data_IF_412308385782
#
_entry.id   IF_412308385782
#
_cell.length_a   1.000
_cell.length_b   1.000
_cell.length_c   1.000
_cell.angle_alpha   90.00
_cell.angle_beta   90.00
_cell.angle_gamma   90.00
#
_symmetry.space_group_name_H-M   'P 1'
#
loop_
_entity.id
_entity.type
_entity.pdbx_description
1 polymer ?
#
# COMPACT_ATOMS: atom_id res chain seq x y z
N UNK A 1 -3.11 -23.56 -6.52
CA UNK A 1 -2.91 -22.23 -7.61
C UNK A 1 -2.23 -21.23 -6.68
N UNK A 2 -1.46 -20.37 -7.68
CA UNK A 2 -0.94 -19.13 -6.26
C UNK A 2 -2.11 -18.15 -7.18
N UNK A 3 -2.04 -17.48 -6.10
CA UNK A 3 -3.31 -15.76 -6.40
C UNK A 3 -2.23 -14.98 -6.91
N UNK A 4 -2.67 -14.35 -7.91
CA UNK A 4 -2.07 -13.04 -8.56
C UNK A 4 -2.99 -11.78 -8.19
N UNK A 5 -2.09 -10.88 -7.47
CA UNK A 5 -2.42 -9.69 -7.20
C UNK A 5 -2.24 -8.50 -7.87
N UNK A 6 -2.82 -7.54 -8.16
CA UNK A 6 -2.91 -6.03 -8.68
C UNK A 6 -2.92 -5.25 -7.73
N UNK A 7 -2.45 -3.85 -7.97
CA UNK A 7 -2.65 -2.41 -7.59
C UNK A 7 -3.31 -1.99 -8.50
N UNK A 8 -4.38 -1.48 -8.73
CA UNK A 8 -4.95 -0.08 -9.66
C UNK A 8 -4.48 1.31 -8.99
N UNK A 9 -3.11 2.02 -9.90
CA UNK A 9 -2.86 3.23 -9.15
C UNK A 9 -2.77 4.09 -10.41
N UNK A 10 -3.36 5.33 -10.55
CA UNK A 10 -3.38 6.23 -11.83
C UNK A 10 -3.68 5.82 -12.97
N UNK A 11 -4.47 4.56 -13.04
CA UNK A 11 -5.52 4.60 -13.89
C UNK A 11 -4.33 3.28 -14.57
N UNK A 12 -3.34 2.59 -14.02
CA UNK A 12 -2.67 1.75 -13.80
C UNK A 12 -2.59 0.71 -13.53
N UNK A 13 -2.43 -0.59 -13.83
CA UNK A 13 -2.52 -1.85 -13.37
C UNK A 13 -1.55 -2.30 -12.99
N UNK A 14 -1.02 -2.77 -11.68
CA UNK A 14 0.42 -2.88 -11.26
C UNK A 14 0.21 -4.59 -11.02
N UNK A 15 0.88 -5.44 -11.73
CA UNK A 15 0.82 -6.73 -10.72
C UNK A 15 2.03 -6.63 -9.90
N UNK A 16 1.42 -7.44 -8.88
CA UNK A 16 2.51 -7.22 -7.52
C UNK A 16 3.31 -8.46 -7.87
N UNK A 17 4.87 -8.39 -7.84
CA UNK A 17 5.22 -9.62 -8.00
C UNK A 17 6.71 -9.70 -6.81
N UNK A 18 6.53 -8.73 -6.16
CA UNK A 18 7.17 -8.89 -4.55
C UNK A 18 6.54 -9.08 -3.24
N UNK A 19 7.15 -9.34 -2.37
CA UNK A 19 6.58 -10.01 -1.06
C UNK A 19 6.10 -8.67 -0.34
N UNK A 20 6.74 -7.19 -0.70
CA UNK A 20 6.62 -6.19 0.00
C UNK A 20 6.91 -5.11 -1.13
N UNK A 21 5.70 -3.89 -0.79
CA UNK A 21 6.06 -2.65 -1.30
C UNK A 21 5.93 -1.46 -0.35
N UNK A 22 7.00 -0.24 -0.76
CA UNK A 22 6.64 0.40 -0.26
C UNK A 22 6.32 1.88 -0.56
N UNK A 23 4.90 2.79 -0.30
CA UNK A 23 4.19 3.36 -1.03
C UNK A 23 4.92 4.70 -0.13
N UNK A 24 5.16 5.45 -0.66
CA UNK A 24 5.28 7.03 -0.50
C UNK A 24 5.75 7.76 -1.66
N UNK A 25 6.62 9.44 -1.56
CA UNK A 25 6.87 10.42 -2.40
C UNK A 25 8.41 10.10 -2.32
N UNK A 26 9.27 9.33 -1.77
CA UNK A 26 10.73 9.72 -2.12
C UNK A 26 10.96 8.36 -2.98
N UNK A 27 11.19 8.64 -4.05
CA UNK A 27 11.93 7.88 -4.99
C UNK A 27 12.86 7.04 -4.46
N UNK A 28 13.65 7.59 -3.51
CA UNK A 28 15.07 6.59 -3.21
C UNK A 28 14.46 5.07 -1.93
N UNK A 29 13.41 5.46 -1.31
CA UNK A 29 13.05 4.88 -0.25
C UNK A 29 11.39 4.08 -0.67
N UNK A 30 10.89 4.46 -1.26
CA UNK A 30 9.34 3.97 -1.92
C UNK A 30 9.56 3.29 -3.43
N UNK A 31 8.94 1.88 -2.94
CA UNK A 31 8.64 1.05 -4.42
C UNK A 31 7.60 1.28 -5.17
N UNK A 32 6.66 1.68 -4.89
CA UNK A 32 5.76 2.44 -5.53
C UNK A 32 5.29 3.90 -5.33
N UNK A 33 6.24 4.82 -5.82
CA UNK A 33 6.30 6.03 -6.51
C UNK A 33 4.54 7.09 -6.09
N UNK A 34 4.32 7.53 -5.10
CA UNK A 34 3.14 8.58 -5.56
C UNK A 34 3.22 10.40 -5.08
N UNK A 35 3.13 10.50 -5.93
CA UNK A 35 3.96 12.14 -6.33
C UNK A 35 2.78 13.15 -5.55
N UNK A 36 2.96 13.14 -4.14
CA UNK A 36 2.25 14.05 -3.20
C UNK A 36 2.62 14.21 -2.26
N UNK A 37 2.51 15.90 -1.98
CA UNK A 37 3.28 15.81 -0.54
C UNK A 37 2.53 16.36 0.59
N UNK A 38 1.18 15.36 0.28
CA UNK A 38 0.46 15.03 1.32
C UNK A 38 1.21 13.34 1.73
N UNK A 39 1.68 13.07 0.89
CA UNK A 39 2.34 11.22 1.29
C UNK A 39 3.70 11.72 2.23
N UNK A 40 3.81 10.67 2.83
CA UNK A 40 5.21 10.47 3.20
C UNK A 40 6.09 9.73 2.39
N UNK A 41 7.46 10.34 2.87
CA UNK A 41 8.33 9.83 2.10
C UNK A 41 8.75 7.72 1.78
N UNK A 42 8.37 7.43 3.41
CA UNK A 42 7.43 5.91 3.82
C UNK A 42 6.28 6.33 4.05
N UNK A 43 4.53 5.97 3.58
CA UNK A 43 4.00 6.52 4.08
C UNK A 43 3.62 4.77 4.67
N UNK A 44 3.31 3.97 3.58
CA UNK A 44 2.43 2.73 4.09
C UNK A 44 3.41 1.73 3.15
N UNK A 45 2.90 0.38 3.87
CA UNK A 45 4.25 -1.06 3.04
C UNK A 45 2.46 -1.74 2.82
N UNK A 46 2.85 -2.42 2.14
CA UNK A 46 1.92 -3.43 1.48
C UNK A 46 2.83 -4.70 1.70
N UNK A 47 2.37 -5.63 2.24
CA UNK A 47 2.60 -7.09 2.78
C UNK A 47 2.05 -8.39 1.50
N UNK A 48 2.26 -8.87 0.87
CA UNK A 48 2.07 -9.80 -0.05
C UNK A 48 1.97 -11.22 0.01
N UNK A 49 1.11 -12.17 0.56
CA UNK A 49 1.17 -13.63 1.22
C UNK A 49 1.03 -14.06 -0.18
N UNK A 50 0.84 -15.62 -0.20
CA UNK A 50 0.29 -16.69 -1.00
C UNK A 50 -1.12 -16.22 -1.60
N UNK A 51 -1.84 -16.02 -0.63
CA UNK A 51 -3.49 -15.85 -0.66
C UNK A 51 -4.10 -14.46 0.10
N UNK A 52 -3.37 -13.88 0.47
CA UNK A 52 -3.76 -12.31 0.73
C UNK A 52 -2.84 -11.26 0.71
N UNK A 53 -3.38 -10.20 1.18
CA UNK A 53 -2.19 -8.71 0.85
C UNK A 53 -3.00 -8.14 2.23
N UNK A 54 -1.97 -7.81 3.28
CA UNK A 54 -1.95 -6.45 4.40
C UNK A 54 -1.57 -5.30 3.58
N UNK A 55 -2.06 -4.44 4.58
CA UNK A 55 -1.27 -2.58 4.56
C UNK A 55 -0.64 -2.25 5.80
N UNK A 56 0.25 -1.67 6.07
CA UNK A 56 -0.02 -1.20 6.95
C UNK A 56 0.67 0.37 6.89
N UNK A 57 0.03 1.00 7.71
CA UNK A 57 0.82 2.57 7.66
C UNK A 57 1.86 2.36 8.39
N UNK A 58 3.10 3.48 8.21
CA UNK A 58 4.24 3.38 8.68
C UNK A 58 4.30 4.59 9.64
N UNK A 59 3.29 5.36 10.21
CA UNK A 59 3.01 6.20 11.05
C UNK A 59 3.61 7.14 9.97
N UNK A 60 2.70 7.54 9.27
CA UNK A 60 2.77 8.89 8.33
C UNK A 60 2.07 9.94 8.43
N UNK A 61 2.34 11.07 8.04
CA UNK A 61 1.93 12.35 8.56
C UNK A 61 0.25 12.94 8.77
N UNK A 62 -0.28 11.72 7.50
CA UNK A 62 -1.45 12.22 7.30
C UNK A 62 -2.04 11.00 7.56
N UNK A 63 -1.76 9.85 8.00
CA UNK A 63 -2.49 8.96 7.70
C UNK A 63 -2.55 7.93 6.69
N UNK A 64 -3.61 6.02 6.92
CA UNK A 64 -3.78 6.10 5.79
C UNK A 64 -5.00 5.59 6.33
N UNK A 65 -5.75 5.69 5.03
CA UNK A 65 -7.10 5.54 5.35
C UNK A 65 -7.46 4.36 3.95
N UNK A 66 -8.71 3.17 4.53
CA UNK A 66 -9.31 2.12 3.58
C UNK A 66 -10.48 2.13 3.66
N UNK A 67 -11.24 2.47 2.87
CA UNK A 67 -12.89 2.64 2.10
C UNK A 67 -13.18 3.64 3.14
N UNK A 68 -12.96 4.80 2.97
CA UNK A 68 -13.36 6.35 4.03
C UNK A 68 -12.70 6.04 5.48
N UNK A 69 -11.89 4.91 5.94
CA UNK A 69 -11.94 4.35 7.41
C UNK A 69 -10.20 4.50 7.59
N UNK A 70 -9.85 5.79 8.98
CA UNK A 70 -8.39 6.19 9.06
C UNK A 70 -8.37 4.67 9.88
N UNK A 71 -6.99 3.75 9.63
CA UNK A 71 -6.44 3.12 10.09
C UNK A 71 -5.48 3.35 11.12
N UNK A 72 -4.95 2.38 12.16
CA UNK A 72 -4.34 3.10 13.12
C UNK A 72 -2.83 2.41 12.46
N UNK A 73 -1.65 3.75 12.93
CA UNK A 73 0.00 3.46 12.94
C UNK A 73 0.30 2.49 13.07
N UNK A 74 1.24 1.92 12.39
CA UNK A 74 1.49 0.40 12.77
C UNK A 74 0.72 -1.12 12.80
N UNK A 75 -0.82 -0.71 12.34
CA UNK A 75 -1.48 -1.64 12.21
C UNK A 75 -1.78 -2.01 11.30
N UNK A 76 -1.43 -3.61 11.43
CA UNK A 76 -1.88 -4.56 9.68
C UNK A 76 -3.19 -4.76 9.80
N UNK A 77 -3.95 -4.45 8.46
CA UNK A 77 -5.22 -4.43 8.05
C UNK A 77 -4.80 -5.89 6.79
N UNK A 78 -5.92 -6.08 6.69
CA UNK A 78 -6.65 -7.18 5.37
C UNK A 78 -7.35 -6.96 4.44
N UNK A 79 -6.68 -6.70 3.56
CA UNK A 79 -7.19 -6.10 2.18
C UNK A 79 -8.15 -7.31 1.29
N UNK A 80 -9.05 -6.72 1.17
CA UNK A 80 -9.80 -7.48 0.51
C UNK A 80 -10.17 -7.24 -1.42
N UNK A 81 -10.20 -7.72 -2.42
CA UNK A 81 -10.58 -6.96 -3.42
C UNK A 81 -11.74 -6.09 -3.32
N UNK A 82 -11.56 -5.39 -4.04
CA UNK A 82 -12.23 -3.72 -4.11
C UNK A 82 -12.09 -3.30 -3.66
N UNK A 83 -11.08 -3.25 -2.67
CA UNK A 83 -11.33 -1.88 -1.16
C UNK A 83 -9.89 -0.75 -1.97
N UNK A 84 -10.33 0.31 -1.19
CA UNK A 84 -9.80 1.09 -1.97
C UNK A 84 -9.35 2.33 -0.91
#
# INVERSE_FOLDING_TARGET
>A
MAKQFYLIFSDKKIKLKRKEYILGRSKAQASILIKSESISRQHAKLIVGKSSITIQDLGSANGTEINNRAIKPNQLVLLREGMK
#
